data_IF_294497012952
#
_entry.id   IF_294497012952
#
_cell.length_a   1.000
_cell.length_b   1.000
_cell.length_c   1.000
_cell.angle_alpha   90.00
_cell.angle_beta   90.00
_cell.angle_gamma   90.00
#
_symmetry.space_group_name_H-M   'P 1'
#
loop_
_entity.id
_entity.type
_entity.pdbx_description
1 polymer ?
#
# COMPACT_ATOMS: atom_id res chain seq x y z
N UNK A 1 14.31 -6.08 4.83
CA UNK A 1 15.33 -6.79 5.00
C UNK A 1 15.85 -7.99 3.26
N UNK A 2 14.13 -7.49 2.75
CA UNK A 2 14.56 -7.87 1.00
C UNK A 2 15.28 -7.01 0.33
N UNK A 3 15.15 -5.67 0.65
CA UNK A 3 15.94 -5.06 0.31
C UNK A 3 17.42 -4.29 -0.23
N UNK A 4 17.65 -5.29 1.31
CA UNK A 4 19.48 -4.96 1.48
C UNK A 4 19.80 -6.28 0.68
N UNK A 5 18.82 -7.16 0.15
CA UNK A 5 19.44 -8.33 -0.57
C UNK A 5 19.79 -8.36 -2.08
N UNK A 6 18.90 -7.21 -2.57
CA UNK A 6 18.81 -6.66 -3.95
C UNK A 6 20.16 -6.21 -4.74
N UNK A 7 20.76 -5.30 -3.79
CA UNK A 7 22.07 -4.85 -3.60
C UNK A 7 23.26 -5.88 -4.36
N UNK A 8 22.73 -7.15 -3.64
CA UNK A 8 24.18 -8.21 -4.12
C UNK A 8 23.47 -9.24 -4.96
N UNK A 9 22.24 -9.19 -5.58
CA UNK A 9 21.84 -10.79 -6.09
C UNK A 9 20.57 -10.11 -6.79
N UNK A 10 20.88 -9.35 -8.46
CA UNK A 10 19.67 -8.97 -8.98
C UNK A 10 18.93 -9.97 -9.73
N UNK A 11 19.86 -11.29 -10.23
CA UNK A 11 19.06 -12.65 -10.76
C UNK A 11 18.22 -13.12 -9.28
N UNK A 12 18.42 -13.04 -8.04
CA UNK A 12 17.15 -13.86 -7.71
C UNK A 12 15.95 -13.28 -7.56
N UNK A 13 15.98 -11.44 -7.71
CA UNK A 13 14.72 -10.93 -7.78
C UNK A 13 13.56 -10.64 -9.05
N UNK A 14 14.52 -11.11 -10.54
CA UNK A 14 14.24 -11.60 -11.49
C UNK A 14 13.15 -12.89 -11.23
N UNK A 15 13.82 -14.10 -11.43
CA UNK A 15 13.67 -15.13 -10.84
C UNK A 15 12.28 -15.30 -9.53
N UNK A 16 12.78 -14.49 -8.79
CA UNK A 16 11.38 -14.14 -7.52
C UNK A 16 10.28 -13.73 -8.24
N UNK A 17 10.16 -13.02 -9.13
CA UNK A 17 9.04 -12.11 -9.94
C UNK A 17 8.72 -13.03 -10.86
N UNK A 18 9.29 -13.87 -11.65
CA UNK A 18 8.48 -14.91 -12.74
C UNK A 18 7.63 -15.81 -11.68
N UNK A 19 8.18 -16.48 -10.18
CA UNK A 19 7.28 -17.18 -9.79
C UNK A 19 6.11 -16.38 -9.20
N UNK A 20 6.29 -14.98 -8.40
CA UNK A 20 4.96 -14.42 -8.00
C UNK A 20 3.99 -14.21 -9.27
N UNK A 21 4.13 -13.85 -10.22
CA UNK A 21 3.86 -13.51 -11.58
C UNK A 21 2.96 -15.12 -11.89
N UNK A 22 3.85 -15.74 -12.19
CA UNK A 22 3.21 -17.17 -12.18
C UNK A 22 2.23 -17.56 -11.17
N UNK A 23 2.32 -17.71 -10.17
CA UNK A 23 2.03 -17.92 -9.20
C UNK A 23 0.67 -16.75 -9.14
N UNK A 24 0.20 -15.90 -9.18
CA UNK A 24 -0.93 -14.73 -9.41
C UNK A 24 -1.44 -14.90 -10.19
N UNK A 25 -1.27 -15.46 -11.33
CA UNK A 25 -1.73 -16.27 -12.67
C UNK A 25 -2.78 -17.06 -12.45
N UNK A 26 -1.94 -17.74 -11.69
CA UNK A 26 -2.53 -19.61 -11.16
C UNK A 26 -3.67 -18.97 -10.27
N UNK A 27 -3.63 -18.20 -9.10
CA UNK A 27 -4.53 -17.66 -8.48
C UNK A 27 -5.85 -17.06 -8.80
N UNK A 28 -5.29 -16.27 -9.77
CA UNK A 28 -6.67 -15.52 -10.36
C UNK A 28 -7.49 -16.28 -11.08
N UNK A 29 -6.93 -17.09 -11.68
CA UNK A 29 -7.71 -18.27 -12.81
C UNK A 29 -8.58 -19.23 -11.86
N UNK A 30 -8.28 -19.33 -10.60
CA UNK A 30 -8.70 -20.19 -9.76
C UNK A 30 -9.64 -19.16 -8.79
N UNK A 31 -10.95 -19.79 -9.22
CA UNK A 31 -12.04 -19.12 -8.05
C UNK A 31 -12.63 -19.33 -7.05
N UNK A 32 -11.59 -20.43 -6.38
CA UNK A 32 -11.76 -20.97 -5.24
C UNK A 32 -11.27 -20.01 -3.74
N UNK A 33 -12.18 -19.71 -2.79
CA UNK A 33 -12.61 -19.00 -1.81
C UNK A 33 -11.27 -19.06 -0.76
N UNK A 34 -10.83 -20.36 -0.89
CA UNK A 34 -10.16 -20.55 0.48
C UNK A 34 -8.58 -20.60 0.22
N UNK A 35 -8.17 -19.81 -0.81
CA UNK A 35 -6.89 -19.19 -1.16
C UNK A 35 -7.10 -17.58 -1.19
N UNK A 36 -7.74 -17.11 -0.38
CA UNK A 36 -8.07 -15.02 -0.64
C UNK A 36 -6.67 -14.53 0.09
N UNK A 37 -6.22 -15.15 1.58
CA UNK A 37 -5.44 -14.98 1.94
C UNK A 37 -3.91 -15.09 1.42
N UNK A 38 -3.74 -16.33 0.24
CA UNK A 38 -2.41 -16.62 -0.32
C UNK A 38 -2.47 -14.95 -1.35
N UNK A 39 -3.71 -14.95 -1.88
CA UNK A 39 -3.89 -13.78 -3.18
C UNK A 39 -3.50 -12.28 -2.85
N UNK A 40 -4.13 -12.00 -1.40
CA UNK A 40 -3.67 -10.85 -0.36
C UNK A 40 -2.01 -10.84 -0.27
N UNK A 41 -1.38 -11.55 -0.15
CA UNK A 41 -0.14 -11.72 0.58
C UNK A 41 1.30 -11.83 -0.64
N UNK A 42 0.47 -12.56 -1.74
CA UNK A 42 1.48 -12.44 -2.72
C UNK A 42 1.14 -10.77 -3.66
N UNK A 43 -0.22 -10.60 -3.74
CA UNK A 43 -0.35 -9.00 -4.79
C UNK A 43 0.42 -8.06 -3.65
N UNK A 44 0.35 -7.91 -2.55
CA UNK A 44 0.96 -6.87 -1.18
C UNK A 44 2.53 -7.37 -1.33
N UNK A 45 3.17 -8.61 -1.78
CA UNK A 45 4.55 -8.54 -1.51
C UNK A 45 5.12 -8.05 -3.03
N UNK A 46 3.94 -7.81 -4.41
CA UNK A 46 4.64 -7.96 -5.48
C UNK A 46 4.41 -6.23 -5.32
N UNK A 47 3.45 -5.41 -4.38
CA UNK A 47 3.40 -4.40 -4.17
C UNK A 47 4.52 -3.35 -3.39
N UNK A 48 5.28 -4.66 -2.06
CA UNK A 48 6.15 -4.29 -1.69
C UNK A 48 7.62 -4.08 -2.48
N UNK A 49 7.87 -5.15 -3.51
CA UNK A 49 8.64 -4.86 -4.55
C UNK A 49 8.89 -4.11 -5.17
N UNK A 50 7.34 -3.13 -5.76
CA UNK A 50 7.86 -2.38 -6.64
C UNK A 50 8.17 -1.10 -6.20
N UNK A 51 7.66 -0.90 -4.46
CA UNK A 51 8.54 0.47 -3.80
C UNK A 51 9.92 0.48 -3.68
N UNK A 52 10.69 -1.01 -3.51
CA UNK A 52 11.45 -0.92 -3.59
C UNK A 52 12.30 -0.49 -5.52
N UNK A 53 11.55 -0.92 -6.33
CA UNK A 53 11.93 -0.52 -7.56
C UNK A 53 12.88 -1.89 -8.02
N UNK A 54 12.12 -3.17 -7.20
CA UNK A 54 12.95 -4.25 -7.88
C UNK A 54 11.72 -5.16 -8.82
N UNK A 55 10.46 -4.52 -9.00
CA UNK A 55 9.30 -4.79 -9.50
C UNK A 55 9.19 -3.85 -10.59
N UNK A 56 9.09 -4.25 -11.90
CA UNK A 56 8.64 -3.07 -13.03
C UNK A 56 6.97 -2.48 -12.66
N UNK A 57 6.74 -1.45 -12.41
CA UNK A 57 5.45 -1.05 -12.68
C UNK A 57 4.37 -1.61 -13.30
N UNK A 58 4.75 -1.90 -14.88
CA UNK A 58 3.99 -2.72 -15.59
C UNK A 58 3.51 -4.10 -15.23
N UNK A 59 4.19 -4.61 -14.50
CA UNK A 59 3.59 -6.05 -13.78
C UNK A 59 2.38 -5.58 -13.20
N UNK A 60 2.71 -3.90 -12.12
CA UNK A 60 1.71 -4.30 -10.98
C UNK A 60 0.62 -3.78 -12.34
N UNK A 61 0.59 -3.05 -13.18
CA UNK A 61 -1.12 -2.77 -13.41
C UNK A 61 -1.40 -3.74 -14.42
N UNK A 62 -0.81 -4.52 -14.80
CA UNK A 62 -1.06 -5.84 -15.27
C UNK A 62 -1.89 -6.97 -14.48
N UNK A 63 -1.39 -6.66 -12.89
CA UNK A 63 -2.02 -7.55 -12.17
C UNK A 63 -3.34 -6.88 -11.86
N UNK A 64 -3.14 -5.61 -11.80
CA UNK A 64 -4.60 -4.42 -11.26
C UNK A 64 -5.50 -4.77 -12.28
N UNK A 65 -5.23 -4.86 -13.32
CA UNK A 65 -5.96 -4.73 -14.74
C UNK A 65 -6.51 -6.37 -14.67
N UNK A 66 -5.95 -7.14 -14.32
CA UNK A 66 -6.80 -8.52 -14.28
C UNK A 66 -7.33 -8.71 -13.43
N UNK A 67 -7.49 -8.08 -12.39
CA UNK A 67 -8.88 -7.82 -11.03
C UNK A 67 -9.76 -7.41 -11.95
N UNK A 68 -9.43 -5.89 -12.08
CA UNK A 68 -10.56 -5.12 -12.65
C UNK A 68 -11.36 -5.78 -13.89
N UNK A 69 -10.89 -6.39 -14.68
CA UNK A 69 -10.99 -7.04 -15.53
C UNK A 69 -12.30 -8.04 -15.05
N UNK A 70 -12.29 -8.88 -14.13
CA UNK A 70 -13.13 -9.55 -13.56
C UNK A 70 -13.38 -9.04 -11.88
N UNK A 71 -14.23 -8.20 -12.02
CA UNK A 71 -14.57 -7.88 -10.56
C UNK A 71 -15.29 -8.11 -9.90
N UNK A 72 -15.14 -9.28 -8.90
CA UNK A 72 -15.28 -10.26 -8.16
C UNK A 72 -15.54 -9.93 -6.76
N UNK A 73 -15.98 -10.24 -5.68
CA UNK A 73 -16.10 -9.94 -4.45
C UNK A 73 -14.62 -9.69 -3.73
N UNK A 74 -13.87 -10.77 -4.45
CA UNK A 74 -12.61 -11.58 -3.63
C UNK A 74 -11.31 -10.63 -4.39
N UNK A 75 -11.78 -10.20 -5.78
CA UNK A 75 -10.65 -9.35 -6.67
C UNK A 75 -10.67 -8.13 -6.32
N UNK A 76 -11.90 -7.53 -5.71
CA UNK A 76 -12.44 -6.48 -4.74
C UNK A 76 -11.09 -6.04 -3.62
N UNK A 77 -11.09 -6.82 -2.48
CA UNK A 77 -10.24 -7.17 -1.35
C UNK A 77 -8.72 -6.97 -2.19
N UNK A 78 -8.26 -7.67 -3.06
CA UNK A 78 -7.11 -7.96 -3.14
C UNK A 78 -6.42 -6.96 -4.16
N UNK A 79 -7.03 -6.39 -4.89
CA UNK A 79 -7.37 -4.56 -5.46
C UNK A 79 -7.24 -3.23 -4.50
N UNK A 80 -7.96 -3.88 -3.11
CA UNK A 80 -7.74 -2.43 -2.11
C UNK A 80 -6.53 -3.21 -1.27
N UNK A 81 -6.28 -4.00 -1.34
CA UNK A 81 -5.04 -4.55 -0.38
C UNK A 81 -3.67 -3.92 -1.28
N UNK A 82 -3.72 -4.17 -2.70
CA UNK A 82 -2.76 -3.62 -3.26
C UNK A 82 -2.09 -2.37 -3.15
N UNK A 83 -3.52 -0.99 -3.86
CA UNK A 83 -3.61 0.06 -3.84
C UNK A 83 -3.39 0.36 -2.12
N UNK A 84 -3.55 -0.29 -1.30
CA UNK A 84 -3.26 0.80 0.06
C UNK A 84 -1.49 0.00 0.39
N UNK A 85 -1.18 -1.04 -0.20
CA UNK A 85 0.58 -1.09 -0.44
C UNK A 85 1.57 -0.24 -1.44
N UNK A 86 1.04 0.03 -2.30
CA UNK A 86 1.44 0.56 -3.55
C UNK A 86 1.23 2.25 -4.16
N UNK A 87 -0.01 2.23 -4.14
CA UNK A 87 -0.69 2.77 -4.78
C UNK A 87 -0.45 4.18 -5.00
N UNK A 88 -0.33 4.71 -3.46
CA UNK A 88 -0.12 6.10 -3.12
C UNK A 88 1.25 6.59 -3.62
N UNK A 89 2.88 5.48 -3.65
CA UNK A 89 4.01 5.62 -4.44
C UNK A 89 3.72 5.90 -6.10
N UNK A 90 2.66 4.96 -6.78
CA UNK A 90 2.40 5.15 -8.17
C UNK A 90 1.58 5.80 -8.66
N UNK A 91 0.67 6.70 -7.70
CA UNK A 91 0.42 7.88 -8.07
C UNK A 91 1.05 9.39 -7.56
N UNK A 92 2.05 8.87 -6.91
CA UNK A 92 3.06 10.60 -6.57
C UNK A 92 4.79 10.13 -8.28
N UNK A 93 4.31 8.94 -8.15
CA UNK A 93 5.35 8.78 -9.72
C UNK A 93 4.87 9.55 -10.98
N UNK A 94 5.93 10.63 -11.20
CA UNK A 94 5.02 11.20 -12.73
C UNK A 94 4.97 10.24 -14.00
N UNK A 95 5.88 9.26 -14.20
CA UNK A 95 5.97 8.38 -15.11
C UNK A 95 4.48 7.26 -14.93
N UNK A 96 4.22 7.15 -13.63
CA UNK A 96 2.67 6.27 -13.54
C UNK A 96 1.98 7.04 -13.28
N UNK A 97 1.55 8.05 -12.66
CA UNK A 97 0.44 9.18 -12.23
C UNK A 97 -0.72 8.93 -13.30
N UNK A 98 -0.30 9.33 -14.21
CA UNK A 98 -1.55 9.22 -15.02
C UNK A 98 -2.23 7.95 -15.30
N UNK A 99 -1.33 6.48 -15.46
CA UNK A 99 -1.85 5.23 -15.72
C UNK A 99 -2.35 5.01 -14.39
N UNK A 100 -2.30 5.19 -13.25
CA UNK A 100 -2.65 5.12 -11.88
C UNK A 100 -3.95 5.58 -11.79
N UNK A 101 -4.11 7.35 -12.10
CA UNK A 101 -5.22 8.53 -11.91
C UNK A 101 -6.60 7.25 -12.73
N UNK A 102 -6.35 6.73 -14.34
CA UNK A 102 -7.02 5.76 -15.09
C UNK A 102 -7.39 4.81 -14.23
N UNK A 103 -6.84 4.00 -13.50
CA UNK A 103 -7.35 2.84 -12.46
C UNK A 103 -7.98 3.20 -11.50
N UNK A 104 -7.61 4.64 -11.17
CA UNK A 104 -8.56 4.79 -10.11
C UNK A 104 -10.16 5.13 -10.49
N UNK A 105 -10.02 5.90 -11.09
CA UNK A 105 -11.38 6.60 -11.81
C UNK A 105 -12.17 5.37 -12.38
N UNK A 106 -11.61 3.85 -12.92
CA UNK A 106 -12.36 2.99 -13.07
C UNK A 106 -12.58 1.81 -11.91
N UNK A 107 -11.93 2.00 -11.65
CA UNK A 107 -12.47 1.15 -9.99
C UNK A 107 -13.42 2.29 -9.46
N UNK A 108 -13.45 3.21 -9.17
CA UNK A 108 -14.89 3.99 -8.80
C UNK A 108 -15.91 3.72 -9.22
N UNK A 109 -15.71 3.86 -11.04
CA UNK A 109 -16.63 2.79 -11.66
C UNK A 109 -17.57 1.96 -11.68
N UNK A 110 -16.60 0.73 -11.27
CA UNK A 110 -17.22 -0.53 -11.01
C UNK A 110 -17.98 -0.49 -10.13
N UNK A 111 -17.45 -0.03 -8.81
CA UNK A 111 -18.31 0.63 -7.28
C UNK A 111 -19.40 0.94 -7.51
N UNK A 112 -20.19 1.80 -8.39
CA UNK A 112 -21.01 2.71 -8.92
C UNK A 112 -21.60 1.51 -9.93
N UNK A 113 -21.33 1.19 -10.76
CA UNK A 113 -21.87 0.02 -11.59
C UNK A 113 -22.47 -0.88 -11.25
N UNK A 114 -21.51 -2.11 -10.35
CA UNK A 114 -21.99 -3.23 -9.92
C UNK A 114 -22.88 -3.02 -8.01
N UNK A 115 -23.21 -1.72 -8.32
CA UNK A 115 -24.11 -1.32 -6.86
C UNK A 115 -23.60 -2.52 -5.39
N UNK A 116 -21.88 -2.49 -5.38
CA UNK A 116 -21.13 -2.92 -4.06
C UNK A 116 -22.16 -3.16 -2.80
N UNK A 117 -22.20 -3.85 -2.03
CA UNK A 117 -22.87 -3.64 -0.61
C UNK A 117 -21.49 -2.59 0.07
N UNK A 118 -22.20 -2.26 1.05
CA UNK A 118 -21.48 -1.14 1.83
C UNK A 118 -20.40 -1.45 2.33
N UNK A 119 -19.77 -2.73 2.59
CA UNK A 119 -18.42 -3.02 3.22
C UNK A 119 -17.45 -3.06 2.23
N UNK A 120 -17.25 -3.75 1.41
CA UNK A 120 -16.58 -3.50 -0.41
C UNK A 120 -16.46 -2.21 -0.49
N UNK A 121 -17.71 -1.61 -0.82
CA UNK A 121 -17.74 -0.05 -1.09
C UNK A 121 -17.26 1.12 -0.84
N UNK A 122 -16.75 0.48 0.81
CA UNK A 122 -16.39 1.36 2.20
C UNK A 122 -14.75 1.02 1.86
N UNK A 123 -14.27 -0.27 1.60
CA UNK A 123 -12.95 -0.69 1.43
C UNK A 123 -12.51 0.07 0.00
N UNK A 124 -12.86 0.51 -0.95
CA UNK A 124 -12.47 0.48 -2.20
C UNK A 124 -12.45 2.20 -2.06
N UNK A 125 -13.39 3.15 -1.70
CA UNK A 125 -13.66 4.62 -0.89
C UNK A 125 -11.82 4.65 -0.11
N UNK A 126 -12.01 3.86 0.99
CA UNK A 126 -10.25 3.95 1.71
C UNK A 126 -9.57 3.95 0.90
N UNK A 127 -9.12 2.86 -0.05
CA UNK A 127 -7.84 2.75 -0.66
C UNK A 127 -7.73 3.66 -1.74
N UNK A 128 -8.79 4.41 -2.07
CA UNK A 128 -8.90 5.47 -3.27
C UNK A 128 -8.31 6.63 -2.56
N UNK A 129 -8.79 7.11 -1.38
CA UNK A 129 -8.64 8.40 -0.87
C UNK A 129 -6.87 8.33 0.11
N UNK A 130 -6.64 6.91 0.57
CA UNK A 130 -5.21 6.61 -0.03
C UNK A 130 -4.43 6.95 -0.60
N UNK A 131 -4.64 6.75 -1.98
CA UNK A 131 -3.78 6.52 -3.16
C UNK A 131 -3.93 8.02 -3.44
N UNK A 132 -5.04 8.41 -3.73
CA UNK A 132 -5.36 10.20 -4.16
C UNK A 132 -5.48 11.20 -2.90
N UNK A 133 -4.96 11.22 -1.50
CA UNK A 133 -5.08 12.23 -0.72
C UNK A 133 -5.93 13.14 -1.39
N UNK A 134 -6.95 13.58 -0.56
CA UNK A 134 -7.47 15.11 -0.88
C UNK A 134 -6.67 15.84 -0.37
N UNK A 135 -6.55 17.20 -1.25
CA UNK A 135 -5.46 18.00 -0.78
C UNK A 135 -6.28 19.00 0.62
N UNK A 136 -5.98 18.19 1.75
CA UNK A 136 -5.58 18.58 2.92
C UNK A 136 -4.27 18.90 2.89
N UNK A 137 -4.12 20.78 2.93
CA UNK A 137 -2.98 21.43 3.34
C UNK A 137 -1.76 20.37 3.82
N UNK A 138 -0.95 20.34 3.18
CA UNK A 138 0.27 19.90 3.52
C UNK A 138 0.53 20.30 5.09
N UNK A 139 0.45 18.94 6.00
CA UNK A 139 0.43 18.76 7.18
C UNK A 139 2.07 19.19 6.76
N UNK A 140 2.59 20.77 7.34
CA UNK A 140 4.04 20.93 7.46
C UNK A 140 4.53 19.82 7.68
N UNK A 141 5.31 18.84 7.18
CA UNK A 141 6.41 18.16 7.70
C UNK A 141 6.86 18.73 8.57
N UNK A 142 7.09 18.67 9.98
CA UNK A 142 7.75 19.55 11.38
C UNK A 142 8.33 18.14 10.92
N UNK A 143 9.46 18.08 10.24
CA UNK A 143 10.54 17.46 10.91
C UNK A 143 10.71 17.39 11.88
N UNK A 144 10.62 15.75 13.10
CA UNK A 144 10.80 15.93 13.94
C UNK A 144 11.84 15.25 14.07
N UNK A 145 13.33 16.01 14.16
CA UNK A 145 14.32 15.20 14.63
C UNK A 145 14.14 14.57 15.82
N UNK A 146 15.44 13.26 16.02
CA UNK A 146 15.28 12.33 16.95
C UNK A 146 16.00 12.87 18.31
N UNK A 147 15.12 13.48 18.70
CA UNK A 147 16.10 14.06 19.95
C UNK A 147 15.15 15.37 20.84
N UNK A 148 13.88 14.48 20.95
CA UNK A 148 12.84 15.24 22.31
C UNK A 148 11.86 14.34 23.03
N UNK A 149 11.96 13.07 22.90
CA UNK A 149 11.62 12.23 24.12
C UNK A 149 12.17 12.44 25.42
N UNK A 150 12.94 13.74 25.49
CA UNK A 150 14.17 13.23 26.76
C UNK A 150 13.28 14.46 27.87
N UNK A 151 12.52 15.32 27.10
CA UNK A 151 12.09 16.65 27.85
C UNK A 151 11.24 16.78 28.61
N UNK A 152 10.04 15.75 28.51
CA UNK A 152 8.88 15.40 29.05
C UNK A 152 9.00 14.86 30.68
N UNK A 153 9.88 13.64 30.67
CA UNK A 153 10.93 13.48 31.83
C UNK A 153 11.33 14.06 32.68
N UNK A 154 11.92 15.01 32.28
CA UNK A 154 13.05 16.29 33.16
C UNK A 154 12.30 17.21 33.76
N UNK A 155 10.97 17.51 32.57
CA UNK A 155 9.91 18.45 33.40
C UNK A 155 9.23 18.15 35.02
N UNK A 156 8.88 16.88 34.81
CA UNK A 156 8.35 16.03 36.02
C UNK A 156 9.15 15.94 36.69
N UNK A 157 10.43 15.63 36.64
CA UNK A 157 11.54 15.38 37.76
C UNK A 157 12.18 16.89 38.35
N UNK A 158 11.68 18.11 37.86
CA UNK A 158 12.28 19.25 38.56
C UNK A 158 11.04 19.68 39.40
N UNK A 159 9.98 19.36 39.34
CA UNK A 159 9.15 19.75 39.89
C UNK A 159 8.90 19.12 41.39
N UNK A 160 9.42 17.73 41.91
CA UNK A 160 9.62 17.49 43.09
C UNK A 160 10.48 17.74 43.63
N UNK A 161 11.28 18.40 42.87
CA UNK A 161 12.61 18.79 43.69
C UNK A 161 12.83 20.32 44.02
N UNK A 162 11.43 21.02 44.55
CA UNK A 162 11.62 22.77 44.55
C UNK A 162 10.67 22.78 46.21
N UNK A 163 10.10 21.39 46.66
CA UNK A 163 9.01 21.21 47.48
C UNK A 163 10.50 20.89 49.08
N UNK A 164 11.34 20.75 48.80
CA UNK A 164 12.39 20.24 49.53
C UNK A 164 13.40 21.76 50.08
N UNK A 165 12.78 23.16 49.94
CA UNK A 165 13.56 24.26 50.24
C UNK A 165 13.03 25.40 50.38
N UNK A 166 12.03 25.74 51.31
CA UNK A 166 11.06 26.33 51.77
C UNK A 166 10.15 26.15 52.82
N UNK A 167 10.82 26.21 54.30
CA UNK A 167 10.59 26.15 55.22
C UNK A 167 9.58 24.99 56.09
#
# INVERSE_FOLDING_TARGET
MVATLSTCMKDISSMLLQLLEEEFNFLINKKDQMNIETKIRNIRFIGELCKFKVSPTGLVFSCLKACLDDFTHHNIDVVCNLLETCGHFLYRSPETTMRMANMLELLMRFKNVKNLDPHPSTLVENAYYLCKPPERSARVSKNRPPLHQVLEEVRLGLELNDHGMQQ
#
